data_IF_787965881034
#
_entry.id   IF_787965881034
#
_cell.length_a   1.000
_cell.length_b   1.000
_cell.length_c   1.000
_cell.angle_alpha   90.00
_cell.angle_beta   90.00
_cell.angle_gamma   90.00
#
_symmetry.space_group_name_H-M   'P 1'
#
loop_
_entity.id
_entity.type
_entity.pdbx_description
1 polymer ?
#
# COMPACT_ATOMS: atom_id res chain seq x y z
N UNK A 1 10.39 -8.18 9.84
CA UNK A 1 10.11 -7.23 10.91
C UNK A 1 11.05 -7.03 11.88
N UNK A 2 11.14 -8.25 12.59
CA UNK A 2 11.82 -8.46 13.94
C UNK A 2 13.03 -7.65 14.23
N UNK A 3 13.90 -7.79 13.59
CA UNK A 3 15.49 -7.09 13.76
C UNK A 3 15.09 -5.68 13.30
N UNK A 4 14.44 -5.26 12.51
CA UNK A 4 14.03 -4.14 12.13
C UNK A 4 13.46 -3.33 13.61
N UNK A 5 12.32 -4.13 14.58
CA UNK A 5 12.36 -3.58 15.31
C UNK A 5 13.08 -3.66 16.53
N UNK A 6 14.28 -4.36 16.63
CA UNK A 6 14.69 -4.23 17.05
C UNK A 6 15.84 -3.28 17.00
N UNK A 7 16.45 -3.20 15.77
CA UNK A 7 17.57 -1.77 15.51
C UNK A 7 16.73 -0.52 16.19
N UNK A 8 15.00 0.05 15.72
CA UNK A 8 14.66 0.74 16.21
C UNK A 8 14.61 1.10 18.01
N UNK A 9 14.11 -0.03 18.85
CA UNK A 9 14.51 -0.44 20.28
C UNK A 9 15.92 -0.01 20.61
N UNK A 10 16.78 0.07 20.03
CA UNK A 10 18.17 0.18 19.91
C UNK A 10 18.05 1.69 19.94
N UNK A 11 18.01 2.06 19.12
CA UNK A 11 17.96 3.58 18.88
C UNK A 11 17.35 4.12 19.11
N UNK A 12 16.01 4.03 19.77
CA UNK A 12 15.45 4.59 20.51
C UNK A 12 15.96 4.74 22.18
N UNK A 13 16.34 3.98 23.09
CA UNK A 13 16.09 3.51 23.95
C UNK A 13 17.97 3.76 24.47
N UNK A 14 19.06 3.12 24.01
CA UNK A 14 19.85 3.42 23.84
C UNK A 14 20.93 4.68 22.91
N UNK A 15 20.57 4.91 21.93
CA UNK A 15 21.27 5.81 20.98
C UNK A 15 20.31 7.20 21.20
N UNK A 16 19.31 7.10 21.78
CA UNK A 16 18.35 8.66 22.35
C UNK A 16 18.07 8.80 20.71
N UNK A 17 17.94 8.11 20.19
CA UNK A 17 17.81 8.47 17.77
C UNK A 17 16.07 8.31 18.18
N UNK A 18 15.11 9.24 17.81
CA UNK A 18 14.05 8.86 17.40
C UNK A 18 13.72 9.07 15.70
N UNK A 19 12.85 8.27 15.17
CA UNK A 19 12.96 8.19 13.78
C UNK A 19 11.44 8.30 13.35
N UNK A 20 10.52 9.38 12.72
CA UNK A 20 9.52 9.84 12.33
C UNK A 20 8.70 9.38 11.37
N UNK A 21 7.69 9.38 11.30
CA UNK A 21 6.80 9.46 9.47
C UNK A 21 7.78 10.48 8.67
N UNK A 22 7.84 11.83 9.65
CA UNK A 22 8.31 13.13 8.51
C UNK A 22 9.91 13.08 8.53
N UNK A 23 10.73 11.85 9.22
CA UNK A 23 11.97 11.83 9.25
C UNK A 23 12.29 10.79 9.59
N UNK A 24 12.62 9.94 8.55
CA UNK A 24 13.36 8.90 8.66
C UNK A 24 14.93 8.75 8.66
N UNK A 25 15.40 10.30 9.16
CA UNK A 25 17.17 10.16 9.20
C UNK A 25 17.04 10.34 10.19
N UNK A 26 18.99 10.10 11.01
CA UNK A 26 19.49 10.99 12.00
C UNK A 26 20.84 10.41 11.92
N UNK A 27 21.37 11.70 12.57
CA UNK A 27 23.04 11.85 12.80
C UNK A 27 23.10 10.44 14.31
N UNK A 28 23.91 9.49 13.62
CA UNK A 28 24.76 8.68 14.44
C UNK A 28 25.76 9.25 15.41
N UNK A 29 25.91 8.94 16.91
CA UNK A 29 26.77 9.59 17.73
C UNK A 29 28.34 8.66 17.34
N UNK A 30 28.97 9.27 17.14
CA UNK A 30 30.63 8.50 16.89
C UNK A 30 31.17 7.31 17.50
N UNK A 31 30.54 7.26 18.62
CA UNK A 31 30.44 6.02 19.31
C UNK A 31 29.22 5.69 19.74
N UNK A 32 28.66 3.98 19.40
CA UNK A 32 27.31 3.97 19.81
C UNK A 32 27.17 3.41 20.84
N UNK A 33 26.18 3.77 21.40
CA UNK A 33 26.19 3.54 23.21
C UNK A 33 26.14 1.70 23.42
N UNK A 34 27.00 1.78 24.54
CA UNK A 34 27.00 -0.29 24.49
C UNK A 34 25.44 -0.26 25.01
N UNK A 35 25.65 -1.89 24.81
CA UNK A 35 24.26 -2.67 24.99
C UNK A 35 24.90 -3.14 26.06
N UNK A 36 24.28 -3.42 27.48
CA UNK A 36 25.30 -3.83 28.72
C UNK A 36 24.44 -4.86 28.94
N UNK A 37 23.56 -5.15 29.11
CA UNK A 37 22.95 -6.11 29.56
C UNK A 37 21.88 -6.67 28.15
N UNK A 38 21.56 -8.02 27.78
CA UNK A 38 20.96 -8.67 27.09
C UNK A 38 19.65 -8.30 26.96
N UNK A 39 18.67 -7.60 25.93
CA UNK A 39 17.51 -7.29 25.86
C UNK A 39 16.68 -8.01 24.99
N UNK A 40 15.47 -8.77 25.45
CA UNK A 40 14.51 -9.83 24.93
C UNK A 40 12.96 -9.06 24.78
N UNK A 41 12.39 -8.84 23.45
CA UNK A 41 11.34 -8.36 23.51
C UNK A 41 10.33 -9.10 22.94
N UNK A 42 9.11 -9.66 23.29
CA UNK A 42 8.52 -10.53 22.36
C UNK A 42 6.71 -9.62 22.28
N UNK A 43 6.03 -9.91 21.58
CA UNK A 43 4.60 -10.12 21.21
C UNK A 43 3.57 -11.21 20.78
N UNK A 44 2.58 -11.49 21.88
CA UNK A 44 1.94 -11.98 21.72
C UNK A 44 1.07 -12.09 20.41
N UNK A 45 0.79 -10.87 19.88
CA UNK A 45 0.18 -10.04 18.67
C UNK A 45 0.53 -11.21 17.06
N UNK A 46 -0.36 -12.00 16.97
CA UNK A 46 0.41 -12.59 15.46
C UNK A 46 0.25 -11.44 14.62
N UNK A 47 -0.30 -10.73 14.13
CA UNK A 47 -0.63 -9.41 12.98
C UNK A 47 -0.19 -8.15 14.17
N UNK A 48 0.34 -7.03 13.36
CA UNK A 48 0.02 -6.12 13.81
C UNK A 48 -0.20 -4.84 12.10
N UNK A 49 -1.37 -4.62 12.19
CA UNK A 49 -2.07 -4.26 10.80
C UNK A 49 -1.91 -2.78 10.54
N UNK A 50 -1.60 -2.39 9.51
CA UNK A 50 -1.24 -1.33 8.90
C UNK A 50 -1.95 -0.98 7.43
N UNK A 51 -2.68 0.67 7.75
CA UNK A 51 -3.34 1.55 6.48
C UNK A 51 -4.62 0.95 6.65
N UNK A 52 -5.00 1.97 6.28
CA UNK A 52 -6.86 1.75 5.37
C UNK A 52 -6.75 2.20 4.17
N UNK A 53 -8.06 1.65 3.34
CA UNK A 53 -8.56 2.36 1.95
C UNK A 53 -8.41 4.07 1.80
N UNK A 54 -8.77 4.40 2.67
CA UNK A 54 -8.84 5.94 2.68
C UNK A 54 -7.27 6.22 2.71
N UNK A 55 -6.17 5.86 3.42
CA UNK A 55 -5.00 6.13 3.45
C UNK A 55 -4.08 6.22 1.66
N UNK A 56 -4.68 5.56 1.03
CA UNK A 56 -4.57 5.47 -0.30
C UNK A 56 -4.71 6.74 -1.53
N UNK A 57 -5.91 7.38 -1.00
CA UNK A 57 -6.48 8.26 -1.66
C UNK A 57 -6.25 9.97 -1.06
N UNK A 58 -5.75 9.78 0.51
CA UNK A 58 -5.36 10.82 1.19
C UNK A 58 -4.22 11.22 1.18
N UNK A 59 -3.43 10.26 1.36
CA UNK A 59 -1.98 10.80 1.58
C UNK A 59 -1.00 10.18 0.41
N UNK A 60 -1.42 9.04 0.14
CA UNK A 60 -0.42 8.00 -0.55
C UNK A 60 -0.64 7.74 -2.16
N UNK A 61 -1.82 8.52 -2.73
CA UNK A 61 -1.99 8.50 -4.28
C UNK A 61 -0.95 8.86 -4.70
N UNK A 62 -0.30 9.82 -5.17
CA UNK A 62 0.96 10.40 -5.93
C UNK A 62 2.45 10.17 -5.33
N UNK A 63 2.60 9.00 -4.59
CA UNK A 63 3.49 8.76 -4.00
C UNK A 63 4.28 7.34 -5.48
N UNK A 64 5.55 7.74 -4.95
CA UNK A 64 6.78 7.51 -5.98
C UNK A 64 7.55 6.10 -4.97
N UNK A 65 8.11 5.55 -5.83
CA UNK A 65 8.96 4.35 -5.38
C UNK A 65 9.92 5.07 -4.08
N UNK A 66 10.42 5.63 -3.93
CA UNK A 66 11.47 6.28 -2.94
C UNK A 66 10.73 6.84 -1.76
N UNK A 67 9.07 7.45 -1.53
CA UNK A 67 8.46 7.47 -0.90
C UNK A 67 7.60 6.02 -0.22
N UNK A 68 7.47 5.40 -1.09
CA UNK A 68 7.08 4.03 -0.70
C UNK A 68 8.31 3.03 -0.19
N UNK A 69 9.48 3.08 -0.31
CA UNK A 69 10.45 2.42 0.25
C UNK A 69 10.53 2.76 1.74
N UNK A 70 10.71 4.06 1.71
CA UNK A 70 10.72 4.91 3.36
C UNK A 70 9.51 4.33 4.27
N UNK A 71 8.24 4.20 3.51
CA UNK A 71 6.86 3.70 4.59
C UNK A 71 7.50 2.48 4.70
N UNK A 72 7.90 1.58 4.48
CA UNK A 72 8.23 -0.32 4.20
C UNK A 72 8.94 -0.25 5.43
N UNK A 73 10.14 0.83 5.23
CA UNK A 73 11.11 0.96 6.17
C UNK A 73 10.62 1.33 7.51
N UNK A 74 9.94 2.04 7.68
CA UNK A 74 8.58 2.79 8.69
C UNK A 74 8.07 1.82 9.46
N UNK A 75 7.38 0.92 8.51
CA UNK A 75 6.43 -0.25 8.91
C UNK A 75 7.17 -1.55 9.82
N UNK A 76 8.43 -1.79 8.85
CA UNK A 76 9.47 -2.38 9.86
C UNK A 76 9.77 -2.38 10.87
N UNK A 77 10.54 -1.24 10.95
CA UNK A 77 11.30 -0.50 12.49
C UNK A 77 10.19 -0.35 13.34
N UNK A 78 8.63 -0.27 13.22
CA UNK A 78 7.15 -0.24 14.05
C UNK A 78 6.77 -1.91 13.90
N UNK A 79 7.48 -2.79 13.70
CA UNK A 79 6.89 -3.93 13.73
C UNK A 79 5.96 -4.63 12.92
N UNK A 80 5.20 -3.98 12.38
CA UNK A 80 4.18 -4.32 11.37
C UNK A 80 4.54 -5.71 10.38
N UNK A 81 3.59 -5.92 10.53
CA UNK A 81 4.13 -7.29 9.53
C UNK A 81 2.71 -8.21 8.95
N UNK A 82 1.58 -7.32 8.92
CA UNK A 82 0.71 -7.17 7.83
C UNK A 82 -0.04 -5.84 7.46
N UNK A 83 -0.05 -5.61 6.29
CA UNK A 83 -0.26 -4.16 5.46
C UNK A 83 -0.91 -4.21 3.88
N UNK A 84 -2.01 -3.52 3.92
CA UNK A 84 -3.08 -3.35 3.20
C UNK A 84 -2.08 -3.09 1.80
N UNK A 85 -2.31 -3.40 0.47
CA UNK A 85 -1.81 -3.14 -1.02
C UNK A 85 -2.13 -2.75 -1.56
N UNK A 86 -2.67 -1.72 -2.28
CA UNK A 86 -4.35 -1.21 -2.94
C UNK A 86 -3.29 -0.91 -4.34
N UNK A 87 -2.32 -0.35 -4.61
CA UNK A 87 -1.67 0.26 -5.46
C UNK A 87 -1.09 -0.73 -7.01
N UNK A 88 -1.97 0.41 -7.71
CA UNK A 88 -2.01 -0.49 -9.03
C UNK A 88 -2.84 -1.48 -9.38
N UNK A 89 -4.40 -1.73 -8.25
CA UNK A 89 -6.28 -2.70 -8.49
C UNK A 89 -6.71 -1.61 -9.73
N UNK A 90 -6.67 -0.88 -9.71
CA UNK A 90 -6.99 -0.40 -11.58
C UNK A 90 -6.51 -0.82 -12.33
N UNK A 91 -5.26 -1.60 -12.69
CA UNK A 91 -4.63 -1.95 -14.07
C UNK A 91 -5.11 -3.53 -13.80
N UNK A 92 -5.89 -4.13 -12.61
CA UNK A 92 -6.16 -5.49 -12.69
C UNK A 92 -7.75 -5.49 -12.67
N UNK A 93 -8.47 -4.55 -13.08
CA UNK A 93 -10.34 -3.70 -13.17
C UNK A 93 -10.00 -3.89 -14.21
N UNK A 94 -9.13 -2.99 -15.20
CA UNK A 94 -9.00 -2.30 -16.63
C UNK A 94 -8.55 -3.74 -17.45
N UNK A 95 -7.81 -4.40 -16.62
CA UNK A 95 -7.77 -5.70 -17.69
C UNK A 95 -9.03 -6.93 -17.60
N UNK A 96 -9.18 -6.67 -16.40
CA UNK A 96 -10.75 -7.89 -16.36
C UNK A 96 -11.91 -7.06 -16.98
N UNK A 97 -11.96 -5.87 -17.08
CA UNK A 97 -13.46 -5.32 -17.67
C UNK A 97 -12.82 -5.33 -19.48
N UNK A 98 -11.36 -5.24 -20.01
CA UNK A 98 -11.17 -5.54 -21.45
C UNK A 98 -11.57 -7.08 -21.84
N UNK A 99 -11.46 -8.10 -20.78
CA UNK A 99 -11.85 -9.59 -21.17
C UNK A 99 -12.74 -9.72 -21.16
N UNK A 100 -13.74 -8.80 -20.32
CA UNK A 100 -15.50 -8.81 -20.64
C UNK A 100 -15.86 -8.24 -21.44
N UNK A 101 -14.61 -7.50 -22.47
CA UNK A 101 -15.94 -7.21 -23.78
C UNK A 101 -16.11 -5.18 -23.55
N UNK A 102 -15.20 -5.08 -22.50
CA UNK A 102 -15.59 -3.70 -22.64
C UNK A 102 -14.89 -2.36 -23.17
N UNK A 103 -14.70 -1.56 -23.78
CA UNK A 103 -13.71 -0.63 -24.66
C UNK A 103 -13.21 -0.05 -23.46
N UNK A 104 -12.67 1.13 -23.73
CA UNK A 104 -11.65 2.03 -23.25
C UNK A 104 -12.40 2.94 -22.55
N UNK A 105 -13.06 3.47 -23.51
CA UNK A 105 -14.19 4.90 -22.84
C UNK A 105 -14.91 4.23 -21.97
N UNK A 106 -15.87 3.04 -21.87
CA UNK A 106 -16.31 2.37 -20.88
C UNK A 106 -15.68 1.91 -19.66
N UNK A 107 -14.44 1.44 -20.02
CA UNK A 107 -13.57 1.63 -18.85
C UNK A 107 -13.22 2.42 -17.93
N UNK A 108 -13.14 4.07 -18.76
CA UNK A 108 -12.76 5.30 -18.37
C UNK A 108 -13.98 5.73 -17.69
N UNK A 109 -15.54 5.67 -17.87
CA UNK A 109 -16.62 5.90 -16.91
C UNK A 109 -16.43 4.84 -15.72
N UNK A 110 -15.90 3.94 -15.72
CA UNK A 110 -15.95 2.67 -14.32
C UNK A 110 -15.01 3.35 -13.72
N UNK A 111 -13.81 3.42 -13.88
CA UNK A 111 -12.75 3.65 -13.06
C UNK A 111 -12.28 4.72 -12.34
N UNK A 112 -12.49 4.93 -11.56
CA UNK A 112 -11.94 6.60 -11.05
C UNK A 112 -10.48 6.78 -10.94
N UNK A 113 -10.61 8.33 -11.13
CA UNK A 113 -9.26 8.93 -10.92
C UNK A 113 -8.55 8.38 -9.65
N UNK A 114 -6.61 8.93 -9.80
CA UNK A 114 -6.23 8.01 -8.78
C UNK A 114 -6.07 8.89 -7.34
N UNK A 115 -7.26 10.19 -7.33
CA UNK A 115 -7.18 10.33 -5.77
C UNK A 115 -8.64 9.68 -5.13
N UNK A 116 -9.03 9.02 -6.00
CA UNK A 116 -10.55 8.61 -5.64
C UNK A 116 -10.46 6.92 -5.14
N UNK A 117 -9.19 6.50 -5.71
CA UNK A 117 -9.21 5.02 -5.84
C UNK A 117 -9.61 4.41 -4.63
N UNK A 118 -9.67 4.85 -3.36
CA UNK A 118 -9.65 4.35 -1.96
C UNK A 118 -11.28 4.22 -2.12
N UNK A 119 -12.51 4.96 -2.48
CA UNK A 119 -13.79 4.90 -2.53
C UNK A 119 -14.09 4.02 -3.46
N UNK A 120 -13.64 3.87 -4.94
CA UNK A 120 -13.83 3.40 -5.67
C UNK A 120 -13.89 1.93 -5.28
N UNK A 121 -12.77 1.43 -5.05
CA UNK A 121 -12.48 0.24 -4.63
C UNK A 121 -13.70 -0.59 -3.10
N UNK A 122 -13.47 1.19 -2.30
CA UNK A 122 -14.77 0.13 -1.31
C UNK A 122 -16.62 0.32 -1.94
N UNK A 123 -16.43 0.10 -3.25
CA UNK A 123 -17.67 0.37 -4.12
C UNK A 123 -18.55 1.64 -4.25
N UNK A 124 -18.25 2.73 -4.00
CA UNK A 124 -19.46 4.06 -3.28
C UNK A 124 -19.15 4.69 -4.54
N UNK A 125 -18.25 4.66 -5.58
CA UNK A 125 -18.28 5.59 -6.37
C UNK A 125 -17.52 5.24 -8.03
N UNK A 126 -18.13 5.44 -9.50
CA UNK A 126 -17.48 5.01 -10.62
C UNK A 126 -16.74 6.43 -11.05
N UNK A 127 -15.41 6.11 -11.65
CA UNK A 127 -15.62 7.28 -12.85
C UNK A 127 -14.76 8.69 -12.36
N UNK A 128 -15.26 9.13 -11.05
CA UNK A 128 -15.21 10.28 -10.65
C UNK A 128 -13.70 10.49 -10.48
N UNK A 129 -13.21 11.86 -10.85
CA UNK A 129 -11.60 12.09 -11.07
C UNK A 129 -11.11 11.75 -12.46
N UNK A 130 -11.41 10.76 -13.12
CA UNK A 130 -10.75 10.03 -14.24
C UNK A 130 -10.86 10.95 -15.50
N UNK A 131 -10.55 10.68 -16.56
CA UNK A 131 -10.16 9.14 -16.91
C UNK A 131 -8.46 8.84 -16.67
N UNK A 132 -8.02 7.96 -16.46
CA UNK A 132 -6.84 7.55 -15.94
C UNK A 132 -6.02 7.35 -17.44
N UNK A 133 -4.50 7.94 -17.88
CA UNK A 133 -3.86 7.50 -19.18
C UNK A 133 -3.35 6.12 -18.82
N UNK A 134 -2.76 5.95 -20.04
CA UNK A 134 -2.45 4.56 -19.79
C UNK A 134 -0.93 4.39 -19.27
N UNK A 135 0.06 5.42 -19.36
CA UNK A 135 0.82 5.54 -18.35
C UNK A 135 0.65 5.49 -16.90
N UNK A 136 -0.41 5.96 -16.46
CA UNK A 136 -0.87 5.35 -15.21
C UNK A 136 -0.82 4.38 -14.65
N UNK A 137 -1.66 3.42 -15.46
CA UNK A 137 -1.39 1.89 -15.02
C UNK A 137 -0.17 1.43 -15.01
N UNK A 138 0.69 1.24 -16.24
CA UNK A 138 1.75 1.18 -16.06
C UNK A 138 2.60 1.50 -15.10
N UNK A 139 2.73 2.74 -14.68
CA UNK A 139 3.57 3.12 -13.35
C UNK A 139 3.15 2.43 -12.21
N UNK A 140 1.93 2.01 -12.22
CA UNK A 140 1.18 1.55 -10.35
C UNK A 140 1.18 0.40 -10.75
N UNK A 141 1.33 -0.78 -11.80
CA UNK A 141 1.79 -2.06 -11.99
C UNK A 141 2.92 -2.50 -11.78
N UNK A 142 3.71 -1.22 -12.17
CA UNK A 142 5.63 -1.46 -11.49
C UNK A 142 5.73 -0.73 -10.41
N UNK A 143 5.13 -0.15 -10.05
CA UNK A 143 5.44 0.13 -8.34
C UNK A 143 4.62 -0.47 -7.69
N UNK A 144 3.61 -1.45 -7.86
CA UNK A 144 3.11 -2.24 -6.75
C UNK A 144 3.98 -3.81 -7.08
N UNK A 145 4.93 -4.12 -7.81
CA UNK A 145 5.33 -4.97 -7.99
C UNK A 145 6.83 -4.43 -7.21
N UNK A 146 7.00 -3.70 -7.16
CA UNK A 146 8.08 -3.18 -6.60
C UNK A 146 7.65 -3.12 -4.39
N UNK A 147 6.88 -2.76 -4.26
CA UNK A 147 5.88 -2.68 -2.91
C UNK A 147 5.81 -4.14 -2.48
N UNK A 148 5.04 -4.95 -2.99
CA UNK A 148 5.02 -6.30 -2.81
C UNK A 148 6.27 -7.14 -2.65
N UNK A 149 6.86 -6.67 -3.10
CA UNK A 149 8.46 -7.59 -3.26
C UNK A 149 9.16 -7.03 -2.27
N UNK A 150 9.41 -5.65 -1.85
CA UNK A 150 10.14 -5.23 -0.91
C UNK A 150 9.18 -5.42 0.98
N UNK A 151 7.88 -5.63 0.69
CA UNK A 151 7.36 -6.38 1.89
C UNK A 151 7.37 -7.66 2.77
N UNK A 152 7.61 -8.75 1.33
CA UNK A 152 8.11 -9.68 1.45
C UNK A 152 9.52 -10.46 1.87
N UNK A 153 10.18 -9.08 1.46
CA UNK A 153 12.07 -9.22 1.88
C UNK A 153 11.88 -8.84 3.52
N UNK A 154 11.27 -7.77 4.06
CA UNK A 154 10.81 -7.84 5.37
C UNK A 154 10.06 -8.44 5.95
N UNK A 155 9.26 -9.83 5.43
CA UNK A 155 8.54 -10.47 6.08
C UNK A 155 7.06 -9.72 6.60
N UNK A 156 6.48 -8.38 5.91
CA UNK A 156 4.93 -8.40 5.80
C UNK A 156 4.51 -8.86 4.86
N UNK A 157 3.21 -9.11 5.60
CA UNK A 157 2.20 -9.93 4.33
C UNK A 157 1.63 -9.30 4.24
N UNK A 158 1.43 -9.32 2.37
CA UNK A 158 0.68 -7.81 1.80
C UNK A 158 -0.79 -8.06 1.80
N UNK A 159 -1.69 -8.01 2.21
CA UNK A 159 -3.42 -7.66 2.04
C UNK A 159 -3.71 -7.19 0.61
N UNK A 160 -4.10 -8.27 -0.28
CA UNK A 160 -4.74 -7.77 -1.37
C UNK A 160 -5.99 -7.76 -2.02
N UNK A 161 -6.61 -6.74 -2.47
CA UNK A 161 -8.16 -6.72 -2.35
C UNK A 161 -8.36 -8.04 -2.97
N UNK A 162 -9.94 -8.83 -2.46
CA UNK A 162 -10.49 -9.55 -3.48
C UNK A 162 -11.68 -9.33 -3.64
N UNK A 163 -12.56 -10.19 -4.74
CA UNK A 163 -13.24 -9.50 -5.42
C UNK A 163 -14.76 -9.54 -4.46
N UNK A 164 -15.70 -8.27 -4.55
CA UNK A 164 -16.67 -8.44 -3.25
C UNK A 164 -18.14 -8.36 -4.76
N UNK A 165 -18.56 -8.66 -5.37
CA UNK A 165 -19.30 -8.84 -6.31
C UNK A 165 -19.67 -6.77 -6.78
N UNK A 166 -18.58 -6.44 -6.60
CA UNK A 166 -18.45 -5.28 -7.97
C UNK A 166 -18.12 -4.99 -9.29
N UNK A 167 -19.32 -4.44 -9.84
CA UNK A 167 -19.71 -4.27 -11.66
C UNK A 167 -19.87 -2.93 -11.49
N UNK A 168 -19.50 -2.83 -12.96
CA UNK A 168 -19.79 -1.48 -13.50
C UNK A 168 -21.10 -1.12 -13.73
N UNK A 169 -21.91 0.56 -13.60
CA UNK A 169 -23.49 0.36 -13.42
C UNK A 169 -24.46 -0.27 -15.35
N UNK A 170 -23.03 -0.58 -15.67
CA UNK A 170 -23.82 -0.63 -17.08
C UNK A 170 -24.23 -2.27 -17.76
N UNK A 171 -23.60 -3.13 -16.37
CA UNK A 171 -23.66 -4.32 -16.58
C UNK A 171 -24.67 -5.05 -16.90
N UNK A 172 -25.57 -4.78 -16.70
CA UNK A 172 -26.86 -5.47 -17.01
C UNK A 172 -26.85 -5.39 -18.60
N UNK A 173 -27.06 -4.05 -19.18
CA UNK A 173 -26.49 -3.86 -20.77
C UNK A 173 -25.85 -4.66 -21.04
N UNK A 174 -24.22 -4.74 -20.53
CA UNK A 174 -22.93 -5.30 -21.69
C UNK A 174 -22.99 -6.37 -21.35
N UNK A 175 -23.93 -6.87 -20.30
CA UNK A 175 -23.43 -8.23 -19.48
C UNK A 175 -24.55 -9.39 -19.65
N UNK A 176 -25.50 -8.77 -19.20
CA UNK A 176 -26.88 -9.45 -19.26
C UNK A 176 -26.96 -10.07 -17.30
N UNK A 177 -26.54 -8.95 -16.76
CA UNK A 177 -26.60 -9.23 -15.29
C UNK A 177 -27.38 -8.74 -14.05
N UNK A 178 -28.40 -9.23 -13.95
CA UNK A 178 -29.01 -8.81 -12.76
C UNK A 178 -28.73 -8.49 -11.56
N UNK A 179 -28.16 -7.35 -11.38
CA UNK A 179 -27.66 -6.49 -10.67
C UNK A 179 -28.31 -5.58 -10.00
#
# INVERSE_FOLDING_TARGET
VNIATGLNWYLKYYAGIHLSWNGMTAKLPAVLPPVTKKERHETDLPYRYDLNYCTFSYSMTFWDWERWEKEIDWMALHGINLSLALTGTESVWRNVLLKLGYTKDEINEFVAGPGFTAWWLMNNLEGWGGPNPESWYTRQEKLQKKIVKRMREYGIEPVLPGYCGMVPHNAKEKLGLNV
#
